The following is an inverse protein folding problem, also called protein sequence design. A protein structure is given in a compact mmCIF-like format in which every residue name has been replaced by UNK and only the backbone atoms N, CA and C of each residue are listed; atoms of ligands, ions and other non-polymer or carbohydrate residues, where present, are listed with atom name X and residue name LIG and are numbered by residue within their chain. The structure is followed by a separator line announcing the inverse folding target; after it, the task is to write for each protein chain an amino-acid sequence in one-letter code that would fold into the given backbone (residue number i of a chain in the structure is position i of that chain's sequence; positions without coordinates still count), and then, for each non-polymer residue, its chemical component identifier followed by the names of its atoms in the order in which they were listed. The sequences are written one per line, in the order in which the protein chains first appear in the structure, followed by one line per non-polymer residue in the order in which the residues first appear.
data_IF_197937705342
#
_entry.id   IF_197937705342
#
_cell.length_a   1.000
_cell.length_b   1.000
_cell.length_c   1.000
_cell.angle_alpha   90.00
_cell.angle_beta   90.00
_cell.angle_gamma   90.00
#
_symmetry.space_group_name_H-M   'P 1'
#
loop_
_entity.id
_entity.type
_entity.pdbx_description
1 polymer ?
#
# COMPACT_ATOMS: atom_id res chain seq x y z
N UNK A 1 12.68 4.27 -19.18
CA UNK A 1 11.75 4.12 -18.62
C UNK A 1 11.19 5.76 -19.12
N UNK A 2 10.38 5.62 -19.53
CA UNK A 2 9.41 7.21 -19.60
C UNK A 2 9.03 7.89 -18.68
N UNK A 3 9.54 9.01 -18.33
CA UNK A 3 9.37 10.01 -17.02
C UNK A 3 7.50 10.30 -16.56
N UNK A 4 7.29 9.19 -16.09
CA UNK A 4 5.84 9.05 -15.52
C UNK A 4 5.42 10.67 -14.95
N UNK A 5 4.71 11.89 -15.69
CA UNK A 5 4.65 13.34 -14.76
C UNK A 5 3.86 12.90 -13.67
N UNK A 6 4.57 12.71 -12.25
CA UNK A 6 3.99 12.61 -11.44
C UNK A 6 4.21 14.10 -10.65
N UNK A 7 5.09 14.24 -10.76
CA UNK A 7 5.07 16.05 -10.78
C UNK A 7 6.08 16.22 -9.15
N UNK A 8 6.29 15.65 -8.57
CA UNK A 8 6.98 15.43 -6.89
C UNK A 8 8.06 14.14 -7.15
N UNK A 9 9.06 14.54 -6.80
CA UNK A 9 10.20 13.82 -6.66
C UNK A 9 10.09 12.15 -5.79
N UNK A 10 9.58 10.91 -6.30
CA UNK A 10 8.95 10.54 -5.77
C UNK A 10 9.88 8.78 -5.67
N UNK A 11 9.78 8.76 -4.50
CA UNK A 11 10.16 7.33 -4.49
C UNK A 11 9.35 6.65 -4.97
N UNK A 12 9.18 6.35 -6.44
CA UNK A 12 8.48 5.40 -7.33
C UNK A 12 8.70 3.82 -6.90
N UNK A 13 7.90 3.16 -6.12
CA UNK A 13 7.42 1.56 -6.36
C UNK A 13 6.26 1.51 -6.90
N UNK A 14 6.95 1.07 -8.04
CA UNK A 14 5.84 -0.04 -9.41
C UNK A 14 5.76 -1.05 -8.62
N UNK A 15 4.13 -1.61 -8.86
CA UNK A 15 3.15 -3.04 -8.27
C UNK A 15 2.97 -3.50 -9.64
N UNK A 16 2.90 -4.65 -10.09
CA UNK A 16 2.20 -4.99 -11.26
C UNK A 16 1.63 -6.38 -10.39
N UNK A 17 0.56 -6.40 -10.49
CA UNK A 17 -0.41 -7.63 -9.87
C UNK A 17 -1.32 -8.00 -10.92
N UNK A 18 -1.85 -9.06 -10.96
CA UNK A 18 -3.21 -9.19 -11.47
C UNK A 18 -4.37 -8.40 -11.93
N UNK A 19 -4.45 -7.20 -10.62
CA UNK A 19 -5.64 -6.31 -10.88
C UNK A 19 -5.33 -4.93 -11.05
N UNK A 20 -4.08 -4.88 -11.63
CA UNK A 20 -3.67 -3.24 -12.32
C UNK A 20 -1.80 -3.08 -11.94
N UNK A 21 -1.74 -2.23 -12.47
CA UNK A 21 -0.20 -1.47 -12.53
C UNK A 21 -0.67 -0.19 -11.59
N UNK A 22 0.31 -0.27 -10.64
CA UNK A 22 0.19 0.73 -9.13
C UNK A 22 1.34 1.44 -9.11
N UNK A 23 1.57 2.34 -8.95
CA UNK A 23 2.22 3.64 -8.64
C UNK A 23 2.09 4.22 -7.47
N UNK A 24 3.24 3.93 -6.16
CA UNK A 24 3.67 5.22 -4.78
C UNK A 24 4.25 6.10 -5.08
N UNK A 25 3.88 7.31 -5.25
CA UNK A 25 4.85 8.19 -4.63
C UNK A 25 4.88 8.51 -3.77
N UNK A 26 5.80 8.33 -2.99
CA UNK A 26 6.56 7.95 -1.46
C UNK A 26 6.72 9.13 -0.79
N UNK A 27 7.32 10.45 -1.58
CA UNK A 27 7.12 11.46 -0.77
C UNK A 27 6.00 12.33 -0.63
N UNK A 28 4.89 11.60 -1.21
CA UNK A 28 3.50 12.43 -0.79
C UNK A 28 2.65 11.80 -0.47
N UNK A 29 2.70 10.43 -0.34
CA UNK A 29 1.86 8.88 0.38
C UNK A 29 0.59 9.43 -0.73
N UNK A 30 0.68 9.10 -1.75
CA UNK A 30 0.12 9.00 -3.07
C UNK A 30 -0.19 7.64 -3.46
N UNK A 31 -1.33 7.01 -3.97
CA UNK A 31 -1.12 5.99 -4.65
C UNK A 31 -1.79 5.65 -5.87
N UNK A 32 -1.21 5.75 -6.79
CA UNK A 32 -2.16 5.98 -8.31
C UNK A 32 -2.46 4.29 -8.82
N UNK A 33 -3.56 3.99 -9.38
CA UNK A 33 -3.62 2.72 -10.13
C UNK A 33 -3.68 3.01 -11.68
N UNK A 34 -2.78 2.61 -12.55
CA UNK A 34 -2.49 3.36 -13.96
C UNK A 34 -3.27 2.20 -14.80
N UNK A 35 -3.39 2.51 -15.65
CA UNK A 35 -3.90 1.86 -16.88
C UNK A 35 -2.62 1.02 -17.44
N UNK A 36 -2.53 -0.34 -17.41
CA UNK A 36 -1.15 -1.04 -17.98
C UNK A 36 -0.49 -1.28 -19.23
N UNK A 37 -2.17 -1.04 -20.08
CA UNK A 37 -0.63 -0.41 -21.80
C UNK A 37 -0.81 0.72 -21.98
N UNK A 38 -1.59 2.45 -21.73
CA UNK A 38 -1.54 3.53 -21.62
C UNK A 38 -0.42 3.88 -20.49
N UNK A 39 -0.27 3.57 -19.53
CA UNK A 39 0.15 3.97 -18.45
C UNK A 39 -0.31 5.12 -17.89
N UNK A 40 -1.90 5.60 -18.04
CA UNK A 40 -2.46 6.97 -17.83
C UNK A 40 -3.09 6.83 -16.28
N UNK A 41 -2.90 7.54 -15.47
CA UNK A 41 -3.35 7.60 -14.38
C UNK A 41 -4.98 7.13 -14.39
N UNK A 42 -5.81 6.24 -14.10
CA UNK A 42 -6.41 6.19 -14.09
C UNK A 42 -7.69 6.19 -12.63
N UNK A 43 -7.26 6.01 -11.29
CA UNK A 43 -7.65 6.88 -10.21
C UNK A 43 -6.59 6.50 -8.94
N UNK A 44 -6.93 7.71 -8.24
CA UNK A 44 -5.79 7.91 -7.15
C UNK A 44 -6.25 7.65 -5.34
N UNK A 45 -5.35 8.02 -4.69
CA UNK A 45 -5.94 8.02 -3.09
C UNK A 45 -4.40 8.06 -2.45
N UNK A 46 -5.10 9.36 -1.56
CA UNK A 46 -3.70 9.79 -0.08
C UNK A 46 -3.94 8.80 1.25
N UNK A 47 -2.93 8.55 1.67
CA UNK A 47 -3.30 7.91 2.97
C UNK A 47 -3.11 8.85 4.30
N UNK A 48 -2.09 9.77 3.92
CA UNK A 48 -1.76 10.89 5.13
C UNK A 48 -0.49 10.27 5.82
N UNK A 49 0.24 9.52 5.41
CA UNK A 49 0.68 8.39 6.10
C UNK A 49 2.48 8.21 5.40
N UNK A 50 3.41 7.73 5.69
CA UNK A 50 4.64 7.24 5.20
C UNK A 50 4.35 5.71 4.76
N UNK A 51 4.10 4.88 3.64
CA UNK A 51 4.21 3.57 3.06
C UNK A 51 5.49 3.36 2.19
N UNK A 52 5.83 2.32 3.31
CA UNK A 52 6.96 2.15 2.44
C UNK A 52 6.91 0.45 1.91
N UNK A 53 6.12 0.08 1.85
CA UNK A 53 5.75 -1.36 1.35
C UNK A 53 3.97 -1.66 0.78
N UNK A 54 3.56 -2.19 0.23
CA UNK A 54 2.23 -2.56 -0.38
C UNK A 54 2.19 -3.94 -0.64
N UNK A 55 1.41 -5.22 -0.05
CA UNK A 55 1.50 -6.06 -0.21
C UNK A 55 0.17 -6.65 -0.23
N UNK A 56 -0.30 -7.32 -1.69
CA UNK A 56 -1.22 -7.77 -2.22
C UNK A 56 -1.64 -9.30 -1.85
N UNK A 57 -2.97 -9.56 -1.74
CA UNK A 57 -3.79 -10.26 -1.68
C UNK A 57 -5.16 -10.77 -2.00
N UNK A 58 -5.46 -11.60 -3.29
CA UNK A 58 -6.24 -11.20 -4.11
C UNK A 58 -6.19 -9.78 -4.25
N UNK A 59 -7.76 -8.73 -4.49
CA UNK A 59 -8.61 -7.93 -4.66
C UNK A 59 -7.57 -7.16 -3.61
N UNK A 60 -7.54 -7.18 -2.62
CA UNK A 60 -6.64 -6.76 -1.46
C UNK A 60 -5.20 -5.80 -1.50
N UNK A 61 -5.08 -5.15 -1.27
CA UNK A 61 -3.85 -4.09 -0.96
C UNK A 61 -3.66 -3.86 0.51
N UNK A 62 -2.66 -4.00 0.87
CA UNK A 62 -2.55 -4.10 2.43
C UNK A 62 -1.16 -2.79 2.75
N UNK A 63 -1.67 -2.30 3.45
CA UNK A 63 -0.33 -0.91 3.62
C UNK A 63 -0.64 -0.74 4.86
N UNK A 64 0.82 -1.02 5.34
CA UNK A 64 1.14 -0.45 6.58
C UNK A 64 1.21 1.60 6.79
N UNK A 65 0.60 2.13 7.08
CA UNK A 65 0.87 3.08 7.94
C UNK A 65 1.96 3.24 8.96
N UNK A 66 2.83 4.17 8.63
CA UNK A 66 4.49 3.44 9.42
C UNK A 66 4.18 4.64 11.13
N UNK A 67 3.10 5.49 10.81
CA UNK A 67 3.73 6.90 11.99
C UNK A 67 2.15 6.39 13.07
N UNK A 68 1.35 5.33 12.27
CA UNK A 68 0.10 5.09 12.49
C UNK A 68 -0.19 3.70 13.68
N UNK A 69 0.83 2.81 13.58
CA UNK A 69 0.79 1.46 14.01
C UNK A 69 -0.72 0.64 13.54
N UNK A 70 -0.90 1.43 11.95
CA UNK A 70 -2.41 0.97 11.22
C UNK A 70 -2.35 0.21 9.95
N UNK A 71 -2.80 -0.75 9.59
CA UNK A 71 -3.31 -1.50 8.84
C UNK A 71 -4.23 -1.35 7.76
N UNK A 72 -3.99 -0.18 6.74
CA UNK A 72 -5.26 -0.06 5.78
C UNK A 72 -5.31 -1.15 5.31
N UNK A 73 -6.94 -2.00 4.60
CA UNK A 73 -6.89 -2.79 3.20
C UNK A 73 -7.60 -2.05 2.32
N UNK A 74 -7.45 -1.68 0.95
CA UNK A 74 -7.81 -1.15 0.51
C UNK A 74 -8.08 -2.09 -0.97
N UNK A 75 -9.16 -2.10 -1.59
CA UNK A 75 -9.90 -2.68 -2.67
C UNK A 75 -8.76 -2.09 -3.66
N UNK A 76 -8.04 -2.77 -4.47
CA UNK A 76 -7.07 -2.70 -5.68
C UNK A 76 -8.43 -1.86 -6.88
N UNK A 77 -9.32 -2.05 -6.83
CA UNK A 77 -9.98 -1.85 -8.33
C UNK A 77 -10.11 0.03 -8.08
N UNK A 78 -11.12 0.02 -6.85
CA UNK A 78 -11.75 1.58 -6.83
C UNK A 78 -10.69 2.19 -5.54
N UNK A 79 -9.94 1.62 -5.03
CA UNK A 79 -8.89 2.47 -4.52
C UNK A 79 -9.71 2.56 -2.74
N UNK A 80 -10.98 2.37 -2.45
CA UNK A 80 -11.47 2.42 -1.29
C UNK A 80 -10.93 1.41 -0.37
N UNK A 81 -10.59 2.29 0.83
CA UNK A 81 -10.57 1.24 2.42
C UNK A 81 -12.08 0.61 2.43
N UNK A 82 -11.65 -0.59 2.57
CA UNK A 82 -12.77 -1.87 2.87
C UNK A 82 -12.15 -2.04 4.20
N UNK A 83 -11.29 -2.25 5.04
CA UNK A 83 -11.24 -2.07 6.16
C UNK A 83 -9.71 -1.71 6.67
N UNK A 84 -9.84 -1.25 8.07
CA UNK A 84 -8.61 -1.05 9.00
C UNK A 84 -8.71 -1.61 10.34
N UNK A 85 -7.56 -1.65 10.36
CA UNK A 85 -6.63 -2.50 12.20
C UNK A 85 -6.25 -1.39 12.68
N UNK A 86 -5.72 -1.81 14.03
CA UNK A 86 -4.69 -1.02 14.42
C UNK A 86 -3.77 -1.85 15.73
N UNK A 87 -2.75 -1.90 15.57
CA UNK A 87 -1.70 -2.62 16.10
C UNK A 87 -1.22 -2.28 17.42
N UNK A 88 -1.91 -1.99 18.46
CA UNK A 88 -1.49 -1.20 19.84
C UNK A 88 0.09 -1.28 20.12
N UNK A 89 0.50 -2.54 19.67
CA UNK A 89 2.27 -2.76 20.60
C UNK A 89 3.13 -2.47 19.04
N UNK A 90 2.94 -2.18 18.19
CA UNK A 90 4.02 -2.27 16.74
C UNK A 90 4.20 -0.26 16.53
N UNK A 91 4.89 -0.25 17.26
CA UNK A 91 5.22 1.30 17.31
C UNK A 91 6.06 1.78 15.90
N UNK A 92 6.23 1.26 15.07
CA UNK A 92 6.99 1.01 13.26
C UNK A 92 6.58 -0.35 12.80
N UNK A 93 5.42 0.16 12.30
CA UNK A 93 4.60 -1.23 10.92
C UNK A 93 6.19 -0.46 9.99
N UNK A 94 6.13 -1.89 9.11
CA UNK A 94 6.98 -1.60 7.58
C UNK A 94 6.55 -2.80 6.83
N UNK A 95 5.90 -4.15 7.26
CA UNK A 95 5.96 -5.07 6.57
C UNK A 95 4.43 -4.88 6.66
N UNK A 96 3.56 -5.76 6.34
CA UNK A 96 2.33 -6.45 6.39
C UNK A 96 1.93 -7.68 5.05
N UNK A 97 2.02 -8.84 5.71
CA UNK A 97 1.90 -10.14 5.03
C UNK A 97 0.32 -10.44 5.29
N UNK A 98 -0.65 -11.07 4.43
CA UNK A 98 -1.70 -11.16 5.14
C UNK A 98 -1.66 -12.60 4.52
N UNK A 99 -2.49 -13.42 5.62
CA UNK A 99 -2.35 -15.43 5.61
C UNK A 99 -3.64 -15.48 5.15
N UNK A 100 -3.13 -16.56 4.35
CA UNK A 100 -4.47 -17.44 3.72
C UNK A 100 -5.48 -18.06 4.20
N UNK A 101 -5.30 -17.85 5.34
CA UNK A 101 -6.37 -17.79 6.38
C UNK A 101 -7.59 -17.26 6.75
N UNK A 102 -7.02 -15.96 6.52
CA UNK A 102 -7.47 -15.03 7.45
C UNK A 102 -6.59 -14.48 8.08
N UNK A 103 -6.57 -13.31 8.73
CA UNK A 103 -5.31 -12.16 9.59
C UNK A 103 -4.37 -11.90 8.60
N UNK A 104 -3.07 -11.54 9.52
CA UNK A 104 -2.06 -10.25 9.07
C UNK A 104 -0.49 -10.83 10.07
N UNK A 105 -0.13 -10.96 9.70
CA UNK A 105 1.82 -10.78 9.82
C UNK A 105 2.39 -9.47 9.22
N UNK A 106 2.28 -9.32 10.83
CA UNK A 106 3.05 -7.39 10.66
C UNK A 106 4.67 -7.45 10.98
N UNK A 107 5.11 -6.95 10.70
CA UNK A 107 6.72 -6.62 10.36
C UNK A 107 6.88 -5.07 11.37
N UNK A 108 6.83 -5.32 12.80
CA UNK A 108 7.93 -4.56 13.72
C UNK A 108 8.66 -4.22 13.66
N UNK A 109 9.18 -2.88 14.25
CA UNK A 109 10.64 -2.55 14.37
C UNK A 109 11.76 -3.71 14.92
N UNK A 110 11.24 -4.21 16.10
CA UNK A 110 12.08 -5.27 16.48
C UNK A 110 11.22 -6.91 16.79
N UNK A 111 9.69 -6.93 16.07
CA UNK A 111 9.05 -8.11 16.59
C UNK A 111 7.76 -8.46 15.31
N UNK A 112 7.62 -9.35 15.40
CA UNK A 112 6.77 -9.92 14.23
C UNK A 112 5.58 -10.39 15.44
N UNK A 113 4.32 -9.67 14.83
CA UNK A 113 2.84 -9.55 15.18
C UNK A 113 1.93 -10.41 14.02
N UNK A 114 1.51 -11.53 14.87
CA UNK A 114 0.87 -12.29 14.17
C UNK A 114 -0.58 -12.47 14.48
N UNK A 115 -1.82 -12.01 13.88
CA UNK A 115 -3.23 -12.13 14.22
C UNK A 115 -4.21 -12.84 13.25
#
# INVERSE_FOLDING_TARGET
MKDLPTGLNPTVIKYRGDFGTFLLAGAVHILYRLDSASYQVERWTAFGDRIHEITFLGKGLYIPLLRHSRILVVDGKTLQVTHQETLDLCERLTTVLPLTGGGVAALCENELLVR
#
